data_IF_842331578246
#
_entry.id   IF_842331578246
#
_cell.length_a   1.000
_cell.length_b   1.000
_cell.length_c   1.000
_cell.angle_alpha   90.00
_cell.angle_beta   90.00
_cell.angle_gamma   90.00
#
_symmetry.space_group_name_H-M   'P 1'
#
loop_
_entity.id
_entity.type
_entity.pdbx_description
1 polymer ?
#
# COMPACT_ATOMS: atom_id res chain seq x y z
N UNK A 1 -11.09 1.88 -13.13
CA UNK A 1 -10.05 2.41 -14.95
C UNK A 1 -9.19 0.81 -15.05
N UNK A 2 -9.75 0.67 -16.08
CA UNK A 2 -8.90 -0.94 -16.83
C UNK A 2 -8.06 0.12 -17.62
N UNK A 3 -6.40 -0.60 -17.56
CA UNK A 3 -5.48 -0.33 -18.07
C UNK A 3 -5.29 -1.24 -19.53
N UNK A 4 -5.92 -1.66 -20.36
CA UNK A 4 -5.97 -3.03 -21.45
C UNK A 4 -4.91 -1.98 -22.59
N UNK A 5 -3.96 -3.06 -22.91
CA UNK A 5 -3.23 -3.35 -23.89
C UNK A 5 -4.06 -3.28 -25.36
N UNK A 6 -3.99 -2.21 -26.18
CA UNK A 6 -4.60 -2.00 -27.44
C UNK A 6 -4.84 -3.34 -28.42
N UNK A 7 -4.07 -4.52 -28.12
CA UNK A 7 -4.10 -5.82 -28.86
C UNK A 7 -3.94 -7.07 -28.78
N UNK A 8 -5.06 -7.09 -27.06
CA UNK A 8 -5.28 -8.02 -26.48
C UNK A 8 -6.65 -8.34 -26.13
N UNK A 9 -7.43 -7.19 -26.25
CA UNK A 9 -8.46 -7.93 -25.81
C UNK A 9 -10.02 -7.48 -26.97
N UNK A 10 -10.66 -8.33 -27.01
CA UNK A 10 -11.95 -8.61 -28.05
C UNK A 10 -12.97 -7.48 -27.65
N UNK A 11 -13.93 -6.83 -28.50
CA UNK A 11 -14.66 -6.15 -28.42
C UNK A 11 -16.04 -6.90 -27.68
N UNK A 12 -16.03 -7.86 -27.13
CA UNK A 12 -17.04 -8.70 -26.62
C UNK A 12 -16.82 -8.87 -25.49
N UNK A 13 -15.90 -8.53 -24.40
CA UNK A 13 -15.17 -8.99 -23.42
C UNK A 13 -15.03 -7.29 -23.04
N UNK A 14 -16.14 -6.39 -23.57
CA UNK A 14 -15.41 -4.56 -22.88
C UNK A 14 -17.46 -4.90 -22.88
N UNK A 15 -18.58 -5.35 -23.75
CA UNK A 15 -19.69 -5.31 -23.36
C UNK A 15 -20.05 -5.76 -22.44
N UNK A 16 -19.68 -6.75 -21.82
CA UNK A 16 -19.97 -7.60 -20.91
C UNK A 16 -19.45 -7.03 -19.62
N UNK A 17 -18.42 -6.31 -19.38
CA UNK A 17 -17.79 -5.21 -18.66
C UNK A 17 -19.25 -4.15 -18.27
N UNK A 18 -19.60 -3.58 -19.12
CA UNK A 18 -20.75 -2.72 -19.13
C UNK A 18 -21.87 -3.14 -18.06
N UNK A 19 -22.09 -4.16 -18.08
CA UNK A 19 -23.09 -4.52 -16.67
C UNK A 19 -22.21 -4.43 -15.47
N UNK A 20 -21.36 -4.75 -14.97
CA UNK A 20 -20.30 -4.43 -13.91
C UNK A 20 -21.02 -2.62 -13.19
N UNK A 21 -21.04 -1.49 -14.53
CA UNK A 21 -21.20 -0.01 -14.13
C UNK A 21 -22.80 0.16 -14.02
N UNK A 22 -23.22 0.13 -12.68
CA UNK A 22 -24.71 0.58 -12.91
C UNK A 22 -24.55 1.41 -13.44
N UNK A 23 -26.48 1.48 -13.94
CA UNK A 23 -27.10 2.28 -14.57
C UNK A 23 -27.03 3.45 -13.73
N UNK A 24 -26.73 3.77 -12.58
CA UNK A 24 -26.93 5.04 -11.61
C UNK A 24 -25.36 5.14 -11.48
N UNK A 25 -24.14 5.24 -12.26
CA UNK A 25 -23.15 5.63 -11.76
C UNK A 25 -23.38 7.00 -11.19
N UNK A 26 -22.62 7.68 -10.36
CA UNK A 26 -22.81 8.80 -9.73
C UNK A 26 -21.50 10.03 -10.90
N UNK A 27 -21.70 10.73 -11.60
CA UNK A 27 -20.86 11.76 -12.24
C UNK A 27 -19.57 12.32 -12.00
N UNK A 28 -19.94 12.73 -10.43
CA UNK A 28 -18.97 13.18 -9.65
C UNK A 28 -17.52 11.97 -9.28
N UNK A 29 -18.45 10.93 -9.01
CA UNK A 29 -17.25 9.81 -9.13
C UNK A 29 -16.78 9.58 -10.22
N UNK A 30 -17.20 9.66 -11.13
CA UNK A 30 -16.89 9.42 -12.91
C UNK A 30 -16.20 10.59 -13.01
N UNK A 31 -16.34 11.77 -12.87
CA UNK A 31 -15.21 13.10 -12.59
C UNK A 31 -13.85 12.69 -11.67
N UNK A 32 -14.29 11.95 -10.65
CA UNK A 32 -12.88 11.79 -9.51
C UNK A 32 -11.90 10.91 -10.31
N UNK A 33 -12.59 9.73 -10.68
CA UNK A 33 -11.85 8.99 -11.64
C UNK A 33 -11.48 9.17 -13.21
N UNK A 34 -11.87 10.38 -13.41
CA UNK A 34 -11.98 10.58 -14.91
C UNK A 34 -10.25 11.48 -14.85
N UNK A 35 -9.94 9.87 -15.70
CA UNK A 35 -8.23 10.38 -15.58
C UNK A 35 -7.41 11.54 -16.21
N UNK A 36 -8.02 12.43 -16.27
CA UNK A 36 -7.81 13.57 -17.07
C UNK A 36 -7.21 14.30 -16.15
N UNK A 37 -7.63 14.77 -15.08
CA UNK A 37 -7.00 15.42 -13.75
C UNK A 37 -5.83 14.69 -13.25
N UNK A 38 -6.03 13.43 -12.72
CA UNK A 38 -5.32 12.54 -12.24
C UNK A 38 -4.01 12.21 -13.20
N UNK A 39 -4.26 11.87 -14.19
CA UNK A 39 -3.10 11.89 -15.02
C UNK A 39 -2.65 13.08 -15.87
N UNK A 40 -3.07 14.06 -15.77
CA UNK A 40 -2.29 15.73 -15.76
C UNK A 40 -1.40 15.73 -15.06
N UNK A 41 -1.84 15.82 -13.30
CA UNK A 41 -0.99 15.85 -12.26
C UNK A 41 0.17 14.97 -12.49
N UNK A 42 0.13 13.33 -12.55
CA UNK A 42 0.92 12.71 -12.95
C UNK A 42 2.11 13.19 -13.86
N UNK A 43 1.77 13.38 -15.08
CA UNK A 43 2.57 13.97 -15.87
C UNK A 43 3.36 14.97 -15.81
N UNK A 44 2.67 16.22 -15.16
CA UNK A 44 3.43 17.30 -14.68
C UNK A 44 3.68 17.49 -13.68
N UNK A 45 3.53 17.11 -12.43
CA UNK A 45 4.14 16.72 -11.43
C UNK A 45 4.35 15.54 -10.72
N UNK A 46 4.46 14.64 -11.33
CA UNK A 46 4.06 13.00 -10.41
C UNK A 46 5.70 12.78 -10.39
N UNK A 47 6.64 13.04 -10.61
CA UNK A 47 8.16 13.39 -10.42
C UNK A 47 8.54 13.45 -9.06
N UNK A 48 8.13 14.73 -9.38
CA UNK A 48 8.13 15.50 -8.23
C UNK A 48 7.35 15.46 -6.87
N UNK A 49 6.39 14.65 -6.82
CA UNK A 49 5.25 14.05 -5.69
C UNK A 49 5.71 12.94 -5.26
N UNK A 50 6.53 11.96 -6.28
CA UNK A 50 6.24 10.89 -6.27
C UNK A 50 8.01 10.75 -5.45
N UNK A 51 8.94 11.54 -6.00
CA UNK A 51 10.24 11.54 -5.10
C UNK A 51 9.81 12.28 -4.11
N UNK A 52 9.32 13.27 -3.44
CA UNK A 52 8.81 13.77 -2.45
C UNK A 52 8.31 12.48 -1.34
N UNK A 53 7.60 11.98 -1.64
CA UNK A 53 6.93 10.75 -0.94
C UNK A 53 7.93 10.09 -0.30
N UNK A 54 8.64 9.43 -1.50
CA UNK A 54 10.17 8.53 -1.14
C UNK A 54 10.50 8.54 -0.36
N UNK A 55 11.26 10.28 -0.16
CA UNK A 55 12.06 10.62 0.74
C UNK A 55 11.54 10.84 1.92
N UNK A 56 9.93 11.01 2.10
CA UNK A 56 9.54 10.93 3.28
C UNK A 56 9.35 9.80 4.00
N UNK A 57 8.90 8.81 3.32
CA UNK A 57 8.82 7.13 3.50
C UNK A 57 10.19 7.16 3.88
N UNK A 58 11.56 6.81 3.39
CA UNK A 58 12.77 6.84 3.83
C UNK A 58 12.98 7.19 5.31
N UNK A 59 12.45 8.68 5.74
CA UNK A 59 12.91 9.88 6.39
C UNK A 59 11.91 8.78 7.64
N UNK A 60 11.21 8.83 7.58
CA UNK A 60 9.67 7.61 8.64
C UNK A 60 10.44 6.66 9.02
N UNK A 61 10.67 5.96 7.90
CA UNK A 61 11.51 4.22 8.44
C UNK A 61 12.45 4.46 9.35
N UNK A 62 13.69 5.70 8.27
CA UNK A 62 14.42 5.99 9.59
C UNK A 62 14.40 6.26 11.07
N UNK A 63 13.54 7.47 11.43
CA UNK A 63 12.89 7.27 12.60
C UNK A 63 12.49 6.79 13.70
N UNK A 64 11.39 6.34 12.94
CA UNK A 64 11.08 4.42 13.42
C UNK A 64 11.78 3.74 13.88
N UNK A 65 12.91 3.05 12.74
CA UNK A 65 13.82 2.19 13.34
C UNK A 65 14.86 2.54 14.40
N UNK A 66 14.68 3.49 15.31
CA UNK A 66 15.73 4.06 16.37
C UNK A 66 14.36 3.99 17.60
N UNK A 67 13.41 3.51 17.04
CA UNK A 67 11.96 3.31 18.24
C UNK A 67 12.59 2.46 19.00
N UNK A 68 13.07 1.52 20.24
CA UNK A 68 13.39 0.52 20.69
C UNK A 68 12.22 -0.61 20.95
N UNK A 69 12.45 -1.81 20.61
CA UNK A 69 11.53 -2.52 20.23
C UNK A 69 10.84 -2.65 19.01
N UNK A 70 11.42 -2.09 17.87
CA UNK A 70 10.74 -1.59 16.66
C UNK A 70 11.79 -2.27 15.77
N UNK A 71 11.17 -3.05 14.51
CA UNK A 71 11.38 -3.27 13.51
C UNK A 71 11.05 -3.22 12.08
N UNK A 72 11.80 -1.85 11.52
CA UNK A 72 11.04 -1.39 10.28
C UNK A 72 12.00 -2.64 9.28
N UNK A 73 10.83 -3.26 8.22
CA UNK A 73 11.35 -4.64 7.51
C UNK A 73 11.82 -3.55 6.16
N UNK A 74 12.58 -4.05 5.55
CA UNK A 74 13.43 -3.69 4.16
C UNK A 74 13.40 -4.53 3.26
N UNK A 75 14.09 -4.06 2.32
CA UNK A 75 14.16 -5.26 1.15
C UNK A 75 14.43 -6.72 1.42
N UNK A 76 16.32 -6.83 2.40
CA UNK A 76 16.44 -7.73 2.85
C UNK A 76 15.64 -9.00 3.57
N UNK A 77 14.45 -8.10 3.91
CA UNK A 77 13.66 -9.31 4.41
C UNK A 77 12.59 -10.15 3.51
N UNK A 78 12.61 -9.62 2.72
CA UNK A 78 11.64 -9.72 1.51
C UNK A 78 12.23 -10.47 0.21
N UNK A 79 13.41 -9.56 -0.34
CA UNK A 79 13.77 -10.09 -1.68
C UNK A 79 14.58 -11.21 -1.40
N UNK A 80 14.98 -12.54 -2.30
CA UNK A 80 15.67 -13.07 -2.23
C UNK A 80 15.65 -14.40 -3.21
N UNK A 81 15.93 -15.18 -3.24
CA UNK A 81 16.06 -16.02 -4.74
C UNK A 81 15.12 -16.75 -3.87
N UNK A 82 13.89 -17.21 -5.34
CA UNK A 82 12.58 -17.77 -4.51
C UNK A 82 11.52 -17.03 -3.55
N UNK A 83 11.97 -15.60 -3.58
CA UNK A 83 10.64 -14.91 -2.56
C UNK A 83 10.83 -13.81 -3.64
N UNK A 84 9.98 -12.31 -2.72
CA UNK A 84 9.45 -10.88 -4.14
C UNK A 84 10.45 -10.80 -4.42
N UNK A 85 10.00 -10.64 -5.46
CA UNK A 85 11.15 -9.71 -6.54
C UNK A 85 11.81 -8.57 -6.25
N UNK A 86 10.71 -7.54 -5.68
CA UNK A 86 10.89 -6.27 -4.72
C UNK A 86 9.67 -5.77 -4.06
N UNK A 87 10.36 -4.90 -3.04
CA UNK A 87 9.10 -4.62 -1.73
C UNK A 87 8.75 -3.07 -2.24
N UNK A 88 8.03 -2.64 -2.11
CA UNK A 88 7.34 -1.42 -2.55
C UNK A 88 7.68 -0.65 -1.17
N UNK A 89 8.76 0.77 -1.68
CA UNK A 89 9.22 1.59 -0.68
C UNK A 89 8.65 2.37 0.38
N UNK A 90 6.98 2.90 -0.33
CA UNK A 90 6.15 3.45 0.15
C UNK A 90 5.44 2.60 1.21
N UNK A 91 5.36 1.30 1.30
CA UNK A 91 4.71 0.39 1.92
C UNK A 91 5.56 0.18 3.56
N UNK A 92 5.15 1.04 4.48
CA UNK A 92 6.43 0.73 5.60
C UNK A 92 5.57 -0.02 6.70
N UNK A 93 6.13 -1.17 6.89
CA UNK A 93 5.75 -2.23 7.34
C UNK A 93 6.91 -2.05 8.56
N UNK A 94 6.10 -2.43 10.13
CA UNK A 94 7.11 -2.76 11.36
C UNK A 94 6.56 -3.34 11.86
N UNK A 95 7.25 -4.25 12.94
CA UNK A 95 7.12 -5.19 13.42
C UNK A 95 7.13 -4.63 14.67
N UNK A 96 6.47 -4.88 16.05
CA UNK A 96 6.38 -4.70 17.29
C UNK A 96 6.09 -5.99 18.33
N UNK A 97 7.02 -7.48 17.46
CA UNK A 97 7.12 -8.18 18.63
C UNK A 97 7.35 -8.08 20.01
N UNK A 98 8.85 -7.87 19.88
CA UNK A 98 9.49 -7.19 21.11
C UNK A 98 8.77 -6.55 22.43
N UNK A 99 7.21 -5.64 21.77
CA UNK A 99 6.67 -4.91 22.64
C UNK A 99 5.64 -5.63 23.04
N UNK A 100 5.36 -7.59 22.64
CA UNK A 100 4.34 -8.09 23.53
C UNK A 100 3.07 -7.92 23.15
N UNK A 101 2.54 -7.45 22.26
CA UNK A 101 1.28 -6.67 21.65
C UNK A 101 0.84 -6.94 20.16
N UNK A 102 -0.15 -7.81 20.10
CA UNK A 102 -0.57 -7.43 18.58
C UNK A 102 -0.62 -6.45 17.76
N UNK A 103 -0.55 -6.67 16.31
CA UNK A 103 -0.93 -5.69 15.46
C UNK A 103 -2.38 -4.72 15.61
N UNK A 104 -3.19 -5.57 15.66
CA UNK A 104 -4.65 -4.69 16.05
C UNK A 104 -4.64 -4.54 17.21
N UNK A 105 -3.86 -4.70 18.60
CA UNK A 105 -4.05 -3.71 19.86
C UNK A 105 -3.55 -2.46 19.55
N UNK A 106 -2.15 -2.44 18.87
CA UNK A 106 -1.17 -1.11 18.83
C UNK A 106 -2.20 -0.21 17.89
N UNK A 107 -2.22 -1.12 16.82
CA UNK A 107 -3.46 -0.45 15.61
C UNK A 107 -4.35 0.48 16.67
N UNK A 108 -5.39 -0.27 17.64
CA UNK A 108 -6.77 0.32 18.50
C UNK A 108 -6.15 1.94 19.24
N UNK A 109 -5.44 1.52 20.01
CA UNK A 109 -4.07 2.36 21.02
C UNK A 109 -3.93 3.52 20.38
N UNK A 110 -2.91 3.57 18.97
CA UNK A 110 -2.99 4.46 17.98
C UNK A 110 -3.68 5.58 17.71
N UNK A 111 -5.38 4.68 17.22
CA UNK A 111 -6.23 5.07 17.08
C UNK A 111 -7.26 6.13 17.99
N UNK A 112 -7.17 5.50 19.22
CA UNK A 112 -7.70 6.16 20.38
C UNK A 112 -7.04 7.20 20.99
N UNK A 113 -5.64 6.57 20.85
CA UNK A 113 -4.77 8.01 22.25
C UNK A 113 -4.62 9.00 20.84
N UNK A 114 -4.26 8.71 19.96
CA UNK A 114 -3.54 9.82 18.69
C UNK A 114 -3.87 9.74 16.96
N UNK A 115 -5.84 8.90 17.09
CA UNK A 115 -6.42 9.26 16.03
C UNK A 115 -5.42 8.82 15.07
N UNK A 116 -4.42 8.15 14.79
CA UNK A 116 -3.57 7.26 14.00
C UNK A 116 -4.35 6.22 13.48
N UNK A 117 -5.01 6.18 12.08
CA UNK A 117 -5.35 4.94 11.09
C UNK A 117 -4.22 4.30 10.20
N UNK A 118 -3.74 2.80 11.20
CA UNK A 118 -3.01 1.72 10.59
C UNK A 118 -4.25 0.81 9.90
N UNK A 119 -3.09 0.08 8.82
CA UNK A 119 -3.58 -1.52 8.86
C UNK A 119 -3.22 -2.65 9.58
N UNK A 120 -3.96 -3.00 10.27
CA UNK A 120 -3.00 -4.38 10.90
C UNK A 120 -2.85 -5.48 10.43
N UNK A 121 -1.52 -6.06 10.29
CA UNK A 121 -1.80 -7.21 9.96
C UNK A 121 -1.14 -8.19 10.78
N UNK A 122 -2.30 -9.60 11.05
CA UNK A 122 -2.23 -10.47 11.71
C UNK A 122 -0.71 -10.83 12.37
N UNK A 123 0.34 -10.88 13.28
CA UNK A 123 1.07 -11.08 13.63
C UNK A 123 1.13 -12.76 13.83
N UNK A 124 2.22 -13.11 12.58
CA UNK A 124 2.25 -14.51 11.73
C UNK A 124 3.69 -14.65 13.24
N UNK A 125 2.53 -15.26 14.44
CA UNK A 125 3.75 -16.04 15.50
C UNK A 125 4.43 -16.57 15.03
N UNK A 126 5.87 -16.18 15.51
CA UNK A 126 7.07 -16.99 15.10
C UNK A 126 7.02 -18.14 15.27
N UNK A 127 7.19 -19.42 14.25
CA UNK A 127 6.59 -20.38 14.51
C UNK A 127 7.46 -21.07 15.83
N UNK A 128 7.07 -21.77 16.52
CA UNK A 128 8.08 -22.38 18.12
C UNK A 128 9.50 -23.14 16.55
N UNK A 129 10.83 -22.97 16.93
CA UNK A 129 11.49 -24.01 16.41
C UNK A 129 10.99 -25.42 17.11
N UNK A 130 10.09 -26.22 16.43
CA UNK A 130 10.57 -27.51 16.83
C UNK A 130 11.73 -27.61 16.68
N UNK A 131 12.23 -28.50 17.57
CA UNK A 131 13.67 -29.01 17.32
C UNK A 131 14.47 -29.52 16.37
#
# INVERSE_FOLDING_TARGET
MFHLPADLVQSEVRKSREELLGTTTSASLVAALDGRRGRRQMVQQGGALYGHALALAQKTRERISRIDGTHVHGRDDFCAPGRAADMDPLQIIIGISAWEVTGYRAADRLRDEHRINRSPTPTTATRPRCF
#
